data_IF_270825197974
#
_entry.id   IF_270825197974
#
_cell.length_a   1.000
_cell.length_b   1.000
_cell.length_c   1.000
_cell.angle_alpha   90.00
_cell.angle_beta   90.00
_cell.angle_gamma   90.00
#
_symmetry.space_group_name_H-M   'P 1'
#
loop_
_entity.id
_entity.type
_entity.pdbx_description
1 polymer ?
#
# COMPACT_ATOMS: atom_id res chain seq x y z
N UNK A 1 13.77 3.84 -35.14
CA UNK A 1 13.71 3.19 -34.01
C UNK A 1 12.35 1.99 -33.99
N UNK A 2 12.70 0.87 -33.17
CA UNK A 2 11.82 -0.09 -32.89
C UNK A 2 10.95 0.02 -31.83
N UNK A 3 9.62 0.50 -32.20
CA UNK A 3 8.61 0.85 -30.78
C UNK A 3 8.44 -1.11 -30.93
N UNK A 4 9.12 -0.94 -29.49
CA UNK A 4 8.99 -2.54 -28.82
C UNK A 4 7.28 -2.83 -28.89
N UNK A 5 6.70 -3.21 -29.25
CA UNK A 5 5.43 -4.05 -28.89
C UNK A 5 5.32 -4.08 -27.28
N UNK A 6 4.99 -3.33 -26.61
CA UNK A 6 4.65 -3.92 -25.28
C UNK A 6 3.81 -4.69 -25.29
N UNK A 7 3.76 -5.31 -25.18
CA UNK A 7 2.66 -7.16 -24.96
C UNK A 7 1.74 -6.81 -24.30
N UNK A 8 0.56 -7.38 -25.02
CA UNK A 8 -0.94 -7.90 -24.30
C UNK A 8 -1.05 -8.34 -23.42
N UNK A 9 -0.36 -9.19 -23.00
CA UNK A 9 0.11 -9.67 -22.19
C UNK A 9 0.36 -9.36 -20.73
N UNK A 10 0.72 -8.15 -20.30
CA UNK A 10 0.40 -7.44 -19.65
C UNK A 10 -0.87 -6.27 -18.70
N UNK A 11 -1.20 -6.46 -19.92
CA UNK A 11 -2.85 -5.66 -19.90
C UNK A 11 -3.74 -6.82 -19.32
N UNK A 12 -3.73 -7.68 -20.34
CA UNK A 12 -4.51 -9.40 -19.74
C UNK A 12 -4.07 -9.58 -18.70
N UNK A 13 -2.69 -9.44 -17.88
CA UNK A 13 -2.96 -9.77 -16.54
C UNK A 13 -3.40 -8.75 -15.29
N UNK A 14 -3.44 -7.62 -15.92
CA UNK A 14 -4.22 -6.43 -14.83
C UNK A 14 -5.61 -6.69 -15.17
N UNK A 15 -6.32 -7.46 -15.93
CA UNK A 15 -7.77 -7.55 -15.97
C UNK A 15 -8.01 -8.89 -16.11
N UNK A 16 -6.95 -9.81 -15.42
CA UNK A 16 -7.45 -11.11 -15.18
C UNK A 16 -7.06 -10.78 -13.29
N UNK A 17 -6.45 -10.04 -12.48
CA UNK A 17 -6.26 -9.47 -11.55
C UNK A 17 -7.74 -8.80 -10.89
N UNK A 18 -8.02 -7.85 -12.03
CA UNK A 18 -9.19 -7.28 -11.45
C UNK A 18 -10.72 -8.20 -11.53
N UNK A 19 -10.57 -8.89 -12.11
CA UNK A 19 -11.63 -10.26 -12.23
C UNK A 19 -11.95 -11.21 -10.92
N UNK A 20 -10.84 -11.19 -10.34
CA UNK A 20 -10.79 -12.02 -9.03
C UNK A 20 -10.31 -11.49 -8.07
N UNK A 21 -10.76 -9.91 -8.06
CA UNK A 21 -11.33 -8.93 -6.64
C UNK A 21 -12.28 -9.68 -5.90
N UNK A 22 -12.01 -9.84 -4.80
CA UNK A 22 -13.10 -10.17 -3.84
C UNK A 22 -14.00 -9.27 -3.85
N UNK A 23 -15.02 -9.32 -3.22
CA UNK A 23 -16.51 -8.46 -2.98
C UNK A 23 -16.05 -7.94 -2.10
N UNK A 24 -15.33 -7.77 -1.62
CA UNK A 24 -14.60 -6.88 -0.54
C UNK A 24 -14.14 -5.69 -0.96
N UNK A 25 -12.70 -6.28 -1.41
CA UNK A 25 -12.11 -5.35 -2.63
C UNK A 25 -12.76 -4.19 -3.39
N UNK A 26 -13.80 -5.12 -4.09
CA UNK A 26 -14.87 -4.27 -5.37
C UNK A 26 -15.26 -3.31 -4.45
N UNK A 27 -15.87 -3.43 -3.54
CA UNK A 27 -16.98 -3.02 -2.38
C UNK A 27 -15.75 -1.66 -2.14
N UNK A 28 -14.51 -1.74 -1.45
CA UNK A 28 -13.61 -1.05 -0.96
C UNK A 28 -13.21 -0.01 -1.56
N UNK A 29 -12.90 -0.83 -3.27
CA UNK A 29 -12.00 0.24 -4.02
C UNK A 29 -12.94 0.92 -5.22
N UNK A 30 -14.28 1.10 -4.71
CA UNK A 30 -15.54 1.51 -5.29
C UNK A 30 -15.92 2.62 -4.16
N UNK A 31 -15.86 2.26 -2.68
CA UNK A 31 -15.89 3.70 -1.96
C UNK A 31 -14.98 4.74 -1.97
N UNK A 32 -13.74 4.39 -2.49
CA UNK A 32 -12.70 5.27 -2.89
C UNK A 32 -12.76 5.82 -4.80
N UNK A 33 -13.35 5.31 -5.24
CA UNK A 33 -13.54 5.42 -7.18
C UNK A 33 -12.51 5.90 -7.43
N UNK A 34 -11.82 4.06 -6.99
CA UNK A 34 -10.38 3.27 -7.51
C UNK A 34 -8.82 4.68 -7.67
N UNK A 35 -9.12 5.77 -6.54
CA UNK A 35 -8.28 6.89 -6.09
C UNK A 35 -7.62 6.18 -5.18
N UNK A 36 -5.93 6.26 -5.06
CA UNK A 36 -5.30 6.00 -3.82
C UNK A 36 -5.51 6.87 -2.80
N UNK A 37 -5.52 6.23 -1.34
CA UNK A 37 -5.96 7.09 -0.33
C UNK A 37 -4.78 8.27 0.34
N UNK A 38 -3.79 7.72 -0.41
CA UNK A 38 -2.32 8.73 -0.24
C UNK A 38 -2.33 9.88 -1.41
N UNK A 39 -2.42 9.34 -2.33
CA UNK A 39 -2.21 10.55 -3.61
C UNK A 39 -3.36 11.42 -3.92
N UNK A 40 -4.28 10.49 -4.05
CA UNK A 40 -5.10 10.68 -4.72
C UNK A 40 -5.78 10.58 -6.25
N UNK A 41 -4.30 10.24 -6.75
CA UNK A 41 -4.57 9.92 -7.91
C UNK A 41 -5.19 8.34 -8.70
N UNK A 42 -5.89 7.81 -9.65
CA UNK A 42 -6.24 6.95 -10.19
C UNK A 42 -5.07 6.38 -11.48
N UNK A 43 -4.50 5.34 -11.90
CA UNK A 43 -4.32 4.84 -13.32
C UNK A 43 -5.60 4.67 -13.97
N UNK A 44 -5.85 5.48 -15.03
CA UNK A 44 -6.49 5.25 -16.27
C UNK A 44 -6.12 3.76 -17.42
N UNK A 45 -6.72 2.65 -17.41
CA UNK A 45 -6.38 1.98 -17.92
C UNK A 45 -6.65 2.49 -19.42
N UNK A 46 -8.05 2.36 -19.81
CA UNK A 46 -8.30 2.75 -21.02
C UNK A 46 -9.89 3.49 -20.75
N UNK A 47 -10.50 4.63 -21.44
CA UNK A 47 -11.44 5.23 -21.33
C UNK A 47 -12.19 5.63 -19.68
N UNK A 48 -12.96 5.28 -19.16
CA UNK A 48 -13.21 5.41 -17.82
C UNK A 48 -12.62 4.06 -16.61
N UNK A 49 -11.94 3.08 -17.42
CA UNK A 49 -11.55 2.07 -16.28
C UNK A 49 -10.42 2.22 -15.55
N UNK A 50 -10.61 2.61 -14.54
CA UNK A 50 -9.56 3.12 -12.80
C UNK A 50 -9.08 1.88 -12.80
N UNK A 51 -7.61 2.06 -12.24
CA UNK A 51 -6.86 1.07 -11.45
C UNK A 51 -6.42 1.31 -10.46
N UNK A 52 -6.47 0.85 -9.42
CA UNK A 52 -5.64 0.54 -8.06
C UNK A 52 -5.95 -0.57 -7.52
N UNK A 53 -5.14 -0.85 -6.54
CA UNK A 53 -4.22 -2.07 -6.11
C UNK A 53 -5.45 -2.24 -4.61
N UNK A 54 -5.44 -2.89 -3.64
CA UNK A 54 -5.38 -2.97 -2.15
C UNK A 54 -4.19 -4.30 -1.23
N UNK A 55 -4.14 -2.92 -0.55
CA UNK A 55 -2.85 -3.93 0.48
C UNK A 55 -3.39 -4.26 1.83
N UNK A 56 -3.24 -5.13 1.96
CA UNK A 56 -3.73 -5.59 3.32
C UNK A 56 -2.60 -4.80 4.44
N UNK A 57 -2.50 -4.14 5.62
CA UNK A 57 -1.85 -3.80 6.34
C UNK A 57 -0.81 -4.58 7.22
N UNK A 58 -1.59 -5.36 7.61
CA UNK A 58 -0.50 -6.63 8.39
C UNK A 58 -1.11 -7.24 7.52
N UNK A 59 -0.02 -8.24 6.47
CA UNK A 59 0.03 -9.06 5.62
C UNK A 59 -1.03 -10.09 5.39
N UNK A 60 -1.71 -10.71 4.53
CA UNK A 60 -2.86 -11.71 4.80
C UNK A 60 -2.25 -13.14 4.44
N UNK A 61 -1.12 -13.65 5.31
CA UNK A 61 -0.46 -14.87 4.57
C UNK A 61 -0.66 -15.63 5.95
N UNK A 62 -0.14 -17.04 5.94
CA UNK A 62 0.03 -17.97 7.12
C UNK A 62 1.39 -17.47 8.21
N UNK A 63 2.03 -16.70 7.62
CA UNK A 63 3.18 -15.97 8.55
C UNK A 63 2.13 -15.11 9.28
N UNK A 64 2.20 -13.62 8.51
CA UNK A 64 1.81 -12.76 9.49
C UNK A 64 0.27 -12.57 9.90
N UNK A 65 -1.13 -13.31 9.71
CA UNK A 65 -2.17 -13.80 9.57
C UNK A 65 -2.62 -12.41 9.90
N UNK A 66 -2.87 -11.62 8.93
CA UNK A 66 -3.84 -10.27 9.07
C UNK A 66 -4.96 -10.92 8.71
N UNK A 67 -5.94 -9.57 8.97
CA UNK A 67 -7.46 -10.36 8.80
C UNK A 67 -7.75 -9.93 7.57
N UNK A 68 -8.54 -10.74 6.37
CA UNK A 68 -9.07 -10.49 5.07
C UNK A 68 -10.14 -9.64 5.03
N UNK A 69 -10.24 -8.56 5.74
CA UNK A 69 -11.22 -7.60 5.61
C UNK A 69 -11.04 -6.33 5.75
N UNK A 70 -11.91 -5.31 5.49
CA UNK A 70 -12.10 -3.46 5.04
C UNK A 70 -11.09 -2.70 6.59
N UNK A 71 -11.16 -3.14 7.79
CA UNK A 71 -10.11 -2.61 8.38
C UNK A 71 -8.82 -3.27 8.21
N UNK A 72 -8.22 -3.78 7.82
CA UNK A 72 -6.43 -4.16 7.27
C UNK A 72 -6.28 -3.67 5.70
N UNK A 73 -7.47 -3.41 4.95
CA UNK A 73 -6.91 -2.83 3.91
C UNK A 73 -7.24 -1.34 3.13
N UNK A 74 -5.98 -0.99 2.47
CA UNK A 74 -6.36 0.39 1.95
C UNK A 74 -6.27 -0.06 0.13
N UNK A 75 -6.61 0.89 -0.18
CA UNK A 75 -6.62 1.50 -1.55
C UNK A 75 -5.65 2.09 -2.35
N UNK A 76 -4.69 1.42 -2.61
CA UNK A 76 -3.45 2.47 -3.05
C UNK A 76 -3.04 2.22 -4.99
N UNK A 77 -1.89 3.56 -5.39
CA UNK A 77 -1.43 3.22 -6.27
C UNK A 77 -0.53 1.92 -6.10
N UNK A 78 -0.01 1.68 -7.64
CA UNK A 78 1.22 0.65 -7.44
C UNK A 78 2.35 1.14 -6.95
N UNK A 79 2.80 2.48 -6.47
CA UNK A 79 3.87 3.21 -6.19
C UNK A 79 3.68 2.80 -4.73
N UNK A 80 2.67 3.53 -4.39
CA UNK A 80 2.49 3.78 -2.71
C UNK A 80 1.90 2.31 -1.94
N UNK A 81 1.60 1.13 -2.60
CA UNK A 81 1.24 0.00 -2.31
C UNK A 81 2.83 -0.73 -2.07
N UNK A 82 3.76 -0.24 -3.35
CA UNK A 82 5.30 -1.42 -3.23
C UNK A 82 6.37 -0.27 -1.91
N UNK A 83 5.97 0.87 -1.54
CA UNK A 83 6.30 1.01 -0.35
C UNK A 83 6.19 0.92 0.62
N UNK A 84 4.56 0.47 0.82
CA UNK A 84 4.09 -0.36 2.36
C UNK A 84 5.06 -2.11 2.38
N UNK A 85 4.50 -2.82 1.02
CA UNK A 85 5.08 -3.95 1.27
C UNK A 85 6.42 -4.05 1.54
N UNK A 86 7.34 -2.98 1.32
CA UNK A 86 8.25 -2.99 1.56
C UNK A 86 9.02 -2.63 2.68
N UNK A 87 7.98 -1.94 3.55
CA UNK A 87 8.25 -1.16 5.33
C UNK A 87 8.66 0.45 5.05
N UNK A 88 9.14 0.85 3.77
CA UNK A 88 9.28 1.98 3.61
C UNK A 88 8.07 3.16 4.40
N UNK A 89 6.79 2.72 4.07
CA UNK A 89 5.99 4.11 4.58
C UNK A 89 5.31 2.90 5.95
N UNK A 90 4.71 3.22 6.66
CA UNK A 90 3.79 2.95 8.16
C UNK A 90 3.28 4.17 8.33
N UNK A 91 1.65 4.00 8.96
CA UNK A 91 1.10 5.20 9.63
C UNK A 91 1.27 4.89 11.36
N UNK A 92 0.72 5.76 12.06
CA UNK A 92 1.82 6.05 13.27
C UNK A 92 0.67 5.26 13.55
N UNK A 93 1.18 4.51 14.94
CA UNK A 93 0.05 3.64 15.29
C UNK A 93 -0.47 4.16 16.54
N UNK A 94 -0.65 5.37 16.89
CA UNK A 94 -1.64 6.38 17.82
C UNK A 94 -2.79 7.04 17.14
N UNK A 95 -2.82 7.40 15.91
CA UNK A 95 -3.78 8.48 15.10
C UNK A 95 -4.39 7.18 13.84
N UNK A 96 -3.59 6.15 13.84
CA UNK A 96 -3.96 5.60 12.40
C UNK A 96 -4.33 6.19 11.12
N UNK A 97 -3.38 7.60 11.06
CA UNK A 97 -3.79 8.43 9.49
C UNK A 97 -2.71 8.96 9.43
N UNK A 98 -2.13 9.40 10.15
CA UNK A 98 -0.16 9.83 9.74
C UNK A 98 0.50 9.21 9.01
N UNK A 99 0.85 9.69 8.02
CA UNK A 99 1.86 8.50 7.19
C UNK A 99 3.70 8.99 7.83
N UNK A 100 4.17 7.70 8.12
CA UNK A 100 5.54 7.45 8.72
C UNK A 100 6.53 7.14 7.51
N UNK A 101 7.29 7.98 6.99
CA UNK A 101 8.50 7.34 6.02
C UNK A 101 9.41 7.19 6.69
N UNK A 102 10.33 6.05 5.84
CA UNK A 102 11.42 5.93 6.96
C UNK A 102 12.54 7.46 6.77
N UNK A 103 12.56 7.89 5.43
CA UNK A 103 13.23 8.89 5.31
C UNK A 103 12.36 10.23 6.31
N UNK A 104 12.23 10.73 7.17
CA UNK A 104 11.66 11.92 8.08
C UNK A 104 11.51 13.45 6.80
N UNK A 105 12.71 13.41 5.91
CA UNK A 105 12.45 14.57 4.76
C UNK A 105 11.59 14.21 3.70
N UNK A 106 11.21 13.46 3.21
CA UNK A 106 10.23 12.93 2.64
C UNK A 106 8.92 13.34 2.34
N UNK A 107 8.78 14.07 1.54
CA UNK A 107 6.94 14.83 1.35
C UNK A 107 5.76 13.79 1.72
N UNK A 108 6.50 12.67 2.00
CA UNK A 108 4.95 11.84 2.44
C UNK A 108 5.06 11.58 3.84
N UNK A 109 6.07 12.01 4.34
CA UNK A 109 6.00 11.69 5.97
C UNK A 109 5.50 13.02 6.67
N UNK A 110 4.12 12.65 7.70
CA UNK A 110 3.39 13.90 7.67
C UNK A 110 2.45 13.57 7.29
N UNK A 111 2.32 13.54 6.58
CA UNK A 111 0.62 13.50 5.25
C UNK A 111 -0.12 12.51 5.62
N UNK A 112 -1.37 13.52 5.83
CA UNK A 112 -2.66 12.20 5.94
C UNK A 112 -2.93 11.11 4.94
N UNK A 113 -3.36 10.29 5.58
CA UNK A 113 -3.97 9.33 4.56
C UNK A 113 -5.80 9.66 4.59
N UNK A 114 -6.50 9.81 3.26
CA UNK A 114 -7.58 9.64 2.81
C UNK A 114 -8.67 8.36 3.90
N UNK A 115 -9.04 8.67 4.71
CA UNK A 115 -10.05 7.68 5.66
C UNK A 115 -11.59 7.81 5.61
N UNK A 116 -12.13 9.00 4.94
CA UNK A 116 -13.24 9.20 4.72
C UNK A 116 -14.15 8.24 4.71
N UNK A 117 -13.90 7.02 4.34
CA UNK A 117 -15.23 5.99 4.04
C UNK A 117 -15.19 5.00 5.34
N UNK A 118 -13.79 4.47 5.66
CA UNK A 118 -13.97 3.33 6.94
C UNK A 118 -12.81 3.36 7.68
N UNK A 119 -12.95 3.06 9.22
CA UNK A 119 -11.84 2.98 9.89
C UNK A 119 -11.11 1.81 9.76
N UNK A 120 -9.60 2.06 10.19
CA UNK A 120 -8.57 0.87 9.89
C UNK A 120 -8.40 0.24 11.72
N UNK A 121 -8.12 -1.00 11.81
CA UNK A 121 -8.07 -1.87 12.56
C UNK A 121 -6.33 -1.83 13.04
N UNK A 122 -6.79 -0.68 14.79
CA UNK A 122 -5.74 -0.27 15.49
C UNK A 122 -4.33 -1.62 15.67
N UNK A 123 -4.90 -2.96 15.97
CA UNK A 123 -3.70 -3.88 15.85
C UNK A 123 -3.38 -4.19 14.67
N UNK A 124 -4.07 -4.34 13.26
CA UNK A 124 -3.07 -4.31 11.88
C UNK A 124 -2.12 -3.38 12.15
N UNK A 125 -2.76 -1.84 12.12
CA UNK A 125 -1.75 -0.67 12.30
C UNK A 125 -0.59 -0.99 12.97
N UNK A 126 -1.05 -1.76 14.60
CA UNK A 126 0.62 -1.48 14.72
C UNK A 126 1.30 -2.73 15.08
N UNK A 127 0.71 -3.51 14.18
CA UNK A 127 1.21 -4.93 13.98
C UNK A 127 2.41 -4.52 12.70
N UNK A 128 1.60 -3.82 11.61
CA UNK A 128 2.68 -3.27 10.31
C UNK A 128 3.82 -2.44 10.90
N UNK A 129 3.73 -1.34 11.99
CA UNK A 129 4.53 -0.42 11.90
C UNK A 129 5.65 -1.26 13.26
N UNK A 130 5.07 -2.40 13.87
CA UNK A 130 6.52 -2.72 14.97
C UNK A 130 6.92 -4.08 13.88
N UNK A 131 6.40 -4.63 13.34
CA UNK A 131 7.00 -5.92 12.65
C UNK A 131 7.52 -5.86 11.26
N UNK A 132 7.18 -4.65 10.61
CA UNK A 132 7.59 -4.13 9.28
C UNK A 132 8.65 -3.09 9.03
N UNK A 133 7.89 -1.95 9.87
CA UNK A 133 8.73 -0.52 9.82
C UNK A 133 9.67 -0.60 10.63
N UNK A 134 9.48 -1.23 11.79
CA UNK A 134 10.63 -0.41 13.00
C UNK A 134 11.89 -1.49 12.50
N UNK A 135 11.21 -2.57 11.78
CA UNK A 135 12.03 -3.79 11.81
C UNK A 135 13.28 -3.68 10.69
N UNK A 136 12.31 -3.19 9.66
CA UNK A 136 13.30 -2.63 8.33
C UNK A 136 14.80 -1.08 9.02
N UNK A 137 13.85 -0.40 9.52
CA UNK A 137 14.38 0.32 10.45
C UNK A 137 15.95 -0.14 11.26
N UNK A 138 15.81 -0.91 11.73
CA UNK A 138 17.12 -1.27 13.01
C UNK A 138 17.80 -2.10 11.59
N UNK A 139 17.37 -2.80 10.41
CA UNK A 139 18.31 -3.47 9.27
C UNK A 139 19.42 -2.41 9.10
N UNK A 140 19.04 -1.34 8.52
CA UNK A 140 19.73 -0.22 7.71
C UNK A 140 20.22 0.87 8.61
N UNK A 141 19.71 0.83 9.86
CA UNK A 141 20.59 1.65 10.99
C UNK A 141 21.89 1.28 11.58
N UNK A 142 21.93 -0.95 11.61
CA UNK A 142 22.80 -1.79 11.89
C UNK A 142 23.91 -1.69 10.73
N UNK A 143 23.28 -1.60 9.46
CA UNK A 143 23.92 -1.60 8.14
C UNK A 143 25.35 -0.56 7.75
N UNK A 144 24.51 0.61 8.25
CA UNK A 144 25.46 2.28 8.18
C UNK A 144 26.26 2.16 9.40
N UNK A 145 26.08 1.45 10.53
CA UNK A 145 27.39 1.28 11.37
C UNK A 145 28.44 0.45 10.97
N UNK A 146 28.36 -0.51 10.45
CA UNK A 146 29.39 -1.52 10.11
C UNK A 146 30.20 -1.09 8.88
N UNK A 147 29.72 -0.06 8.10
CA UNK A 147 30.72 0.55 6.62
C UNK A 147 31.18 2.02 7.07
N UNK A 148 30.72 2.67 8.20
CA UNK A 148 32.33 3.44 8.58
C UNK A 148 33.00 2.88 10.16
N UNK A 149 33.37 1.93 10.04
CA UNK A 149 34.63 1.03 10.73
C UNK A 149 35.47 0.67 9.86
#
# INVERSE_FOLDING_TARGET
>A
MMIRKKTLKSMESIIERLVRDSKKVTILKKMYENCCQICGDSITLLKEIRYSEVHHIQPFNRTHKGIDDIPNMLVLCPNHHQLFDLGILALNPEDHKTLLHLDPKNPLHNKELNLSFHKLSSTCVRYHYEKVFLKLKKELTTTTKKVSK
#
